data_IF_425326064803
#
_entry.id   IF_425326064803
#
_cell.length_a   1.000
_cell.length_b   1.000
_cell.length_c   1.000
_cell.angle_alpha   90.00
_cell.angle_beta   90.00
_cell.angle_gamma   90.00
#
_symmetry.space_group_name_H-M   'P 1'
#
loop_
_entity.id
_entity.type
_entity.pdbx_description
1 polymer ?
#
# COMPACT_ATOMS: atom_id res chain seq x y z
N UNK A 1 6.53 -16.26 -15.84
CA UNK A 1 7.60 -15.98 -14.84
C UNK A 1 6.55 -16.01 -13.59
N UNK A 2 6.97 -16.58 -12.29
CA UNK A 2 6.33 -17.00 -10.86
C UNK A 2 7.00 -16.14 -10.33
N UNK A 3 7.12 -15.01 -10.03
CA UNK A 3 7.38 -13.66 -9.27
C UNK A 3 7.29 -14.31 -7.45
N UNK A 4 8.66 -14.30 -6.94
CA UNK A 4 8.74 -14.56 -5.52
C UNK A 4 8.90 -12.97 -5.08
N UNK A 5 8.27 -12.72 -3.58
CA UNK A 5 8.24 -11.59 -2.85
C UNK A 5 10.26 -11.41 -2.25
N UNK A 6 11.11 -12.20 -2.82
CA UNK A 6 12.38 -12.35 -2.18
C UNK A 6 13.41 -11.42 -3.26
N UNK A 7 12.18 -11.79 -4.77
CA UNK A 7 13.38 -11.25 -6.00
C UNK A 7 12.83 -9.47 -5.45
N UNK A 8 11.83 -8.74 -4.49
CA UNK A 8 11.90 -7.43 -4.75
C UNK A 8 12.42 -7.02 -3.70
N UNK A 9 13.90 -6.19 -3.52
CA UNK A 9 14.51 -5.73 -2.64
C UNK A 9 13.70 -4.56 -1.61
N UNK A 10 13.02 -4.26 -2.29
CA UNK A 10 12.24 -2.82 -1.67
C UNK A 10 11.31 -3.08 -1.03
N UNK A 11 10.48 -4.44 -0.80
CA UNK A 11 9.84 -5.09 0.06
C UNK A 11 10.88 -5.50 1.57
N UNK A 12 12.15 -5.82 1.37
CA UNK A 12 13.31 -5.66 2.90
C UNK A 12 13.27 -4.66 3.60
N UNK A 13 13.42 -3.38 2.17
CA UNK A 13 13.58 -2.12 2.69
C UNK A 13 13.31 -1.78 3.61
N UNK A 14 11.66 -1.64 3.03
CA UNK A 14 10.69 -1.09 3.24
C UNK A 14 10.04 -1.00 4.24
N UNK A 15 10.27 -1.74 5.60
CA UNK A 15 10.28 -2.20 7.32
C UNK A 15 10.94 -1.09 7.87
N UNK A 16 12.43 -1.18 7.53
CA UNK A 16 12.93 -0.40 7.90
C UNK A 16 12.53 1.13 7.51
N UNK A 17 12.53 1.62 6.61
CA UNK A 17 12.53 2.78 6.23
C UNK A 17 10.89 3.68 7.09
N UNK A 18 10.12 2.76 6.99
CA UNK A 18 9.18 2.92 8.14
C UNK A 18 8.91 3.51 9.50
N UNK A 19 9.57 2.67 9.82
CA UNK A 19 10.58 2.73 11.24
C UNK A 19 11.14 3.59 11.48
N UNK A 20 12.60 4.26 10.43
CA UNK A 20 13.13 5.11 10.93
C UNK A 20 12.14 6.39 10.34
N UNK A 21 11.30 6.77 9.82
CA UNK A 21 10.69 7.97 9.17
C UNK A 21 9.61 7.60 10.74
N UNK A 22 9.12 6.97 11.20
CA UNK A 22 8.31 6.89 12.52
C UNK A 22 9.15 7.56 13.60
N UNK A 23 10.55 6.97 13.71
CA UNK A 23 11.42 7.41 14.32
C UNK A 23 11.81 9.05 14.79
N UNK A 24 12.05 9.55 13.22
CA UNK A 24 12.38 10.96 13.06
C UNK A 24 10.83 11.92 13.24
N UNK A 25 10.06 11.16 12.97
CA UNK A 25 8.28 12.13 13.40
C UNK A 25 8.96 12.50 14.71
N UNK A 26 9.07 11.24 15.55
CA UNK A 26 8.87 11.26 17.52
C UNK A 26 10.00 12.35 17.87
N UNK A 27 10.98 12.15 17.26
CA UNK A 27 12.36 13.68 17.12
C UNK A 27 12.04 14.56 17.07
N UNK A 28 11.21 14.87 15.34
CA UNK A 28 10.89 16.28 15.33
C UNK A 28 9.93 16.50 16.27
N UNK A 29 8.66 16.26 16.53
CA UNK A 29 7.76 16.62 17.69
C UNK A 29 8.23 16.63 18.90
N UNK A 30 9.04 16.25 19.55
CA UNK A 30 9.75 16.05 20.76
C UNK A 30 11.24 17.84 20.39
N UNK A 31 11.76 17.96 19.78
CA UNK A 31 12.69 19.01 19.24
C UNK A 31 12.02 20.28 19.41
N UNK A 32 10.85 19.98 18.59
CA UNK A 32 10.04 21.26 18.34
C UNK A 32 10.71 22.64 17.55
N UNK A 33 11.25 21.67 16.31
CA UNK A 33 12.41 22.70 15.48
C UNK A 33 11.90 22.96 14.12
N UNK A 34 11.69 23.91 14.16
CA UNK A 34 10.82 24.09 12.60
C UNK A 34 11.45 23.86 11.76
N UNK A 35 13.06 23.95 11.39
CA UNK A 35 14.13 23.38 10.21
C UNK A 35 14.41 22.01 10.01
N UNK A 36 13.91 21.63 11.05
CA UNK A 36 13.83 19.65 11.10
C UNK A 36 12.20 19.22 10.90
N UNK A 37 11.47 20.35 10.99
CA UNK A 37 10.23 19.82 10.38
C UNK A 37 10.53 19.91 8.74
N UNK A 38 10.74 21.21 8.21
CA UNK A 38 10.71 21.26 7.02
C UNK A 38 11.76 20.40 6.24
N UNK A 39 12.48 19.56 6.67
CA UNK A 39 13.68 18.87 6.34
C UNK A 39 12.89 17.61 6.31
N UNK A 40 11.77 17.45 7.63
CA UNK A 40 11.33 16.11 7.22
C UNK A 40 10.14 15.66 5.93
N UNK A 41 9.62 17.27 6.01
CA UNK A 41 8.56 17.60 4.97
C UNK A 41 9.59 17.13 3.74
N UNK A 42 10.59 17.57 3.39
CA UNK A 42 10.95 17.46 2.27
C UNK A 42 11.68 15.92 1.95
N UNK A 43 12.07 15.38 2.94
CA UNK A 43 12.47 13.98 2.63
C UNK A 43 11.56 13.14 2.52
N UNK A 44 10.34 13.34 3.39
CA UNK A 44 8.68 12.58 3.37
C UNK A 44 8.50 12.90 1.74
N UNK A 45 8.45 13.82 1.22
CA UNK A 45 8.02 14.24 -0.03
C UNK A 45 8.82 13.55 -0.89
N UNK A 46 10.17 14.05 -0.93
CA UNK A 46 11.40 13.04 -1.63
C UNK A 46 11.21 11.38 -1.89
N UNK A 47 11.07 10.90 -0.59
CA UNK A 47 10.39 9.50 -0.28
C UNK A 47 8.97 9.05 -1.51
N UNK A 48 7.94 9.83 -1.05
CA UNK A 48 7.37 9.53 -2.15
C UNK A 48 7.32 9.91 -3.68
N UNK A 49 8.26 10.66 -3.76
CA UNK A 49 8.37 10.81 -5.30
C UNK A 49 9.32 9.95 -5.83
N UNK A 50 10.35 9.31 -5.33
CA UNK A 50 11.21 7.92 -5.61
C UNK A 50 10.52 6.91 -5.22
N UNK A 51 9.74 6.34 -4.50
CA UNK A 51 8.26 5.60 -4.42
C UNK A 51 7.62 5.05 -5.96
N UNK A 52 7.14 6.36 -6.66
CA UNK A 52 6.14 6.61 -7.43
C UNK A 52 6.63 6.48 -8.94
N UNK A 53 8.49 6.94 -8.56
CA UNK A 53 8.97 6.27 -9.73
C UNK A 53 9.79 5.09 -10.15
N UNK A 54 10.02 4.50 -8.82
CA UNK A 54 10.38 2.95 -8.94
C UNK A 54 8.98 2.57 -9.29
N UNK A 55 7.97 2.47 -8.65
CA UNK A 55 6.45 1.58 -8.79
C UNK A 55 5.91 1.83 -10.67
N UNK A 56 6.24 3.24 -11.14
CA UNK A 56 6.08 3.33 -12.74
C UNK A 56 7.07 2.93 -13.59
N UNK A 57 8.47 2.39 -13.34
CA UNK A 57 9.46 1.63 -13.80
C UNK A 57 9.47 0.06 -13.80
N UNK A 58 9.09 -0.04 -12.44
CA UNK A 58 8.01 -1.75 -12.82
C UNK A 58 7.29 -1.79 -12.91
N UNK A 59 6.33 -1.47 -13.24
CA UNK A 59 5.18 -1.28 -13.98
C UNK A 59 5.36 -1.07 -15.86
N UNK A 60 6.30 -0.30 -16.19
CA UNK A 60 6.67 -0.31 -17.53
C UNK A 60 7.04 -1.60 -17.71
N UNK A 61 8.18 -1.80 -16.89
CA UNK A 61 9.04 -3.33 -17.28
C UNK A 61 8.20 -4.34 -17.69
N UNK A 62 7.45 -4.37 -16.30
CA UNK A 62 6.20 -5.65 -16.37
C UNK A 62 5.72 -5.60 -17.78
N UNK A 63 5.17 -4.52 -18.21
CA UNK A 63 3.88 -4.67 -19.94
C UNK A 63 4.82 -4.74 -20.88
N UNK A 64 6.06 -4.16 -20.53
CA UNK A 64 6.61 -3.75 -22.13
C UNK A 64 7.88 -5.17 -22.33
N UNK A 65 8.42 -5.68 -21.22
CA UNK A 65 9.45 -6.30 -21.27
C UNK A 65 8.51 -8.37 -20.98
N UNK A 66 8.01 -8.52 -22.18
CA UNK A 66 6.70 -9.95 -22.17
C UNK A 66 8.26 -10.95 -22.26
N UNK A 67 7.72 -12.11 -21.85
CA UNK A 67 8.17 -13.47 -22.11
C UNK A 67 7.98 -13.70 -24.02
N UNK A 68 8.63 -13.80 -24.33
CA UNK A 68 9.75 -14.20 -26.11
C UNK A 68 8.39 -15.47 -26.38
N UNK A 69 8.62 -16.71 -24.77
CA UNK A 69 7.89 -18.28 -24.99
C UNK A 69 6.29 -18.30 -24.21
N UNK A 70 6.08 -16.36 -23.96
CA UNK A 70 4.59 -16.78 -24.13
C UNK A 70 3.54 -17.46 -24.63
N UNK A 71 2.79 -17.76 -24.05
CA UNK A 71 1.52 -18.82 -25.29
C UNK A 71 0.95 -18.04 -26.06
N UNK A 72 0.63 -16.60 -25.86
CA UNK A 72 -0.11 -15.48 -26.50
C UNK A 72 1.09 -13.97 -27.04
N UNK A 73 1.41 -14.21 -27.75
CA UNK A 73 2.29 -12.83 -28.39
C UNK A 73 1.37 -12.15 -29.23
N UNK A 74 1.00 -11.19 -28.99
CA UNK A 74 0.38 -9.84 -29.65
C UNK A 74 1.62 -8.83 -29.67
N UNK A 75 2.36 -8.94 -31.55
CA UNK A 75 3.09 -8.13 -31.99
C UNK A 75 2.73 -6.37 -31.87
N UNK A 76 3.63 -5.69 -31.22
CA UNK A 76 3.53 -4.13 -30.71
C UNK A 76 2.63 -4.17 -29.53
N UNK A 77 1.81 -4.85 -29.15
CA UNK A 77 1.58 -4.42 -27.62
C UNK A 77 1.84 -4.40 -26.26
N UNK A 78 1.57 -3.30 -25.48
CA UNK A 78 2.01 -3.20 -24.29
C UNK A 78 1.24 -3.19 -22.75
N UNK A 79 1.34 -4.51 -22.15
CA UNK A 79 0.34 -4.74 -21.24
C UNK A 79 0.07 -4.04 -19.62
N UNK A 80 0.59 -2.75 -19.70
CA UNK A 80 1.05 -1.83 -18.41
C UNK A 80 -0.53 -1.47 -18.36
N UNK A 81 -0.17 -2.06 -16.84
CA UNK A 81 -1.39 -0.88 -16.18
C UNK A 81 -1.53 0.10 -16.37
N UNK A 82 -2.80 1.01 -15.88
CA UNK A 82 -2.35 2.37 -15.23
C UNK A 82 -1.76 2.73 -13.92
N UNK A 83 -0.72 3.51 -13.72
CA UNK A 83 -0.76 3.90 -12.43
C UNK A 83 -1.53 4.34 -11.14
N UNK A 84 -2.33 5.08 -11.84
CA UNK A 84 -3.57 5.63 -10.73
C UNK A 84 -4.81 4.98 -11.42
N UNK A 85 -5.83 4.53 -11.64
CA UNK A 85 -7.19 4.96 -12.67
C UNK A 85 -7.29 3.60 -13.23
N UNK A 86 -8.57 3.92 -14.21
CA UNK A 86 -9.13 2.89 -15.24
C UNK A 86 -8.10 2.38 -16.06
N UNK A 87 -7.66 1.32 -16.90
CA UNK A 87 -7.86 1.21 -18.55
C UNK A 87 -7.75 0.18 -19.09
N UNK A 88 -8.10 0.20 -20.27
CA UNK A 88 -8.70 -0.96 -21.03
C UNK A 88 -7.66 -1.71 -21.31
N UNK A 89 -7.08 -2.99 -21.33
CA UNK A 89 -6.11 -3.76 -21.35
C UNK A 89 -6.71 -4.82 -22.41
N UNK A 90 -6.66 -4.65 -23.35
CA UNK A 90 -7.72 -5.85 -24.50
C UNK A 90 -9.25 -6.23 -23.70
N UNK A 91 -9.08 -7.44 -23.49
CA UNK A 91 -10.71 -7.42 -23.43
C UNK A 91 -10.58 -7.86 -21.69
N UNK A 92 -9.77 -7.30 -21.09
CA UNK A 92 -10.21 -6.68 -19.79
C UNK A 92 -9.91 -5.29 -19.26
N UNK A 93 -10.17 -5.14 -18.12
CA UNK A 93 -10.29 -3.40 -17.63
C UNK A 93 -9.20 -4.00 -16.44
N UNK A 94 -7.96 -2.91 -16.41
CA UNK A 94 -7.31 -2.57 -15.27
C UNK A 94 -7.68 -1.14 -14.35
N UNK A 95 -7.65 -1.83 -12.83
CA UNK A 95 -7.98 -0.67 -12.36
C UNK A 95 -7.04 -0.53 -11.16
N UNK A 96 -6.35 0.51 -11.11
CA UNK A 96 -5.16 0.80 -9.77
C UNK A 96 -6.02 2.11 -9.15
N UNK A 97 -6.05 1.96 -7.60
CA UNK A 97 -6.45 2.38 -6.54
C UNK A 97 -5.09 2.38 -5.43
N UNK A 98 -4.82 3.37 -5.24
CA UNK A 98 -4.30 3.40 -3.38
C UNK A 98 -5.23 2.26 -2.38
N UNK A 99 -4.61 1.59 -2.22
CA UNK A 99 -5.47 1.00 -0.81
C UNK A 99 -4.78 1.69 0.51
N UNK A 100 -5.25 0.99 1.75
CA UNK A 100 -4.91 1.51 2.78
C UNK A 100 -3.98 2.05 3.51
N UNK A 101 -2.96 1.45 2.70
CA UNK A 101 -1.08 2.25 3.42
C UNK A 101 -1.07 3.50 2.41
N UNK A 102 -1.59 3.47 1.21
CA UNK A 102 -1.53 4.92 0.29
C UNK A 102 -2.26 5.52 0.80
N UNK A 103 -3.22 5.59 1.25
CA UNK A 103 -4.61 6.90 1.91
C UNK A 103 -4.04 6.93 2.83
N UNK A 104 -3.32 6.34 3.29
CA UNK A 104 -2.89 7.19 4.82
C UNK A 104 -1.30 7.64 4.86
N UNK A 105 -0.41 7.24 3.85
CA UNK A 105 0.30 8.15 3.33
C UNK A 105 -0.08 9.51 3.07
N UNK A 106 -1.04 9.44 2.45
CA UNK A 106 -1.61 10.91 1.66
C UNK A 106 -2.36 11.66 2.86
N UNK A 107 -2.50 10.98 3.93
CA UNK A 107 -3.37 12.30 4.80
C UNK A 107 -1.88 12.41 5.63
N UNK A 108 -0.99 11.85 5.30
CA UNK A 108 0.43 12.32 6.77
C UNK A 108 0.64 13.38 5.51
N UNK A 109 1.03 12.89 4.76
CA UNK A 109 1.18 14.04 3.68
C UNK A 109 0.72 15.49 3.90
N UNK A 110 -0.63 15.33 3.43
CA UNK A 110 -1.12 16.72 3.90
C UNK A 110 -1.00 16.92 5.34
N UNK A 111 -1.07 16.68 6.02
CA UNK A 111 -0.85 16.79 8.32
C UNK A 111 0.21 17.71 7.80
N UNK A 112 1.69 16.73 7.26
CA UNK A 112 3.01 18.06 7.62
C UNK A 112 2.69 19.39 6.97
N UNK A 113 2.15 19.14 5.50
CA UNK A 113 1.87 20.00 4.39
C UNK A 113 1.14 21.23 5.62
N UNK A 114 0.37 20.88 6.06
CA UNK A 114 -0.79 21.58 7.26
C UNK A 114 0.18 22.42 7.95
N UNK A 115 1.07 21.54 8.75
CA UNK A 115 1.67 21.89 9.98
C UNK A 115 3.29 23.07 9.22
N UNK A 116 3.83 22.56 7.82
CA UNK A 116 4.35 23.84 7.57
C UNK A 116 3.57 25.12 6.81
N UNK A 117 2.77 24.74 6.86
CA UNK A 117 1.57 25.95 6.03
C UNK A 117 1.75 26.77 7.75
N UNK A 118 1.21 25.94 8.47
CA UNK A 118 1.13 26.90 9.67
C UNK A 118 2.26 27.25 10.22
N UNK A 119 3.61 26.85 10.01
CA UNK A 119 4.45 27.74 10.26
C UNK A 119 4.87 28.56 10.08
N UNK A 120 4.99 28.57 8.79
CA UNK A 120 5.29 29.41 7.77
C UNK A 120 4.16 30.96 8.26
N UNK A 121 2.81 30.89 7.98
CA UNK A 121 2.15 31.96 8.59
C UNK A 121 2.02 32.53 9.67
N UNK A 122 2.61 31.30 11.27
CA UNK A 122 3.11 31.70 12.37
C UNK A 122 3.92 32.82 13.00
N UNK A 123 5.48 33.09 11.56
CA UNK A 123 6.24 34.13 11.34
C UNK A 123 5.75 35.37 11.23
N UNK A 124 4.59 35.72 11.09
CA UNK A 124 4.03 36.82 11.29
C UNK A 124 2.84 36.99 11.68
N UNK A 125 2.58 35.87 12.94
CA UNK A 125 1.66 36.25 14.04
C UNK A 125 1.91 35.52 15.12
N UNK A 126 2.57 36.20 16.25
CA UNK A 126 2.73 35.32 17.49
C UNK A 126 1.55 34.27 17.79
N UNK A 127 0.97 33.27 17.41
CA UNK A 127 0.22 32.71 17.65
C UNK A 127 1.13 31.01 17.66
N UNK A 128 0.55 30.94 19.64
CA UNK A 128 1.17 29.91 19.86
C UNK A 128 0.17 28.54 19.31
N UNK A 129 0.37 28.19 18.26
CA UNK A 129 -0.54 26.97 17.98
C UNK A 129 0.31 26.00 19.04
N UNK A 130 -0.36 24.98 19.67
CA UNK A 130 0.15 23.77 20.46
C UNK A 130 0.57 22.67 19.12
N UNK A 131 1.09 22.72 18.72
CA UNK A 131 1.45 21.12 17.15
C UNK A 131 2.01 20.12 18.16
N UNK A 132 2.06 20.00 19.67
CA UNK A 132 2.32 18.95 20.36
C UNK A 132 1.25 18.12 20.69
N UNK A 133 0.40 19.14 20.58
CA UNK A 133 -1.55 18.72 20.90
C UNK A 133 -2.25 17.40 19.89
N UNK A 134 -1.88 18.08 18.19
CA UNK A 134 -1.93 17.59 17.13
C UNK A 134 -0.95 16.24 16.70
N UNK A 135 0.40 16.69 17.30
CA UNK A 135 1.11 15.13 16.87
C UNK A 135 0.82 13.79 17.86
N UNK A 136 0.66 14.37 18.83
CA UNK A 136 -0.21 13.29 19.89
C UNK A 136 -1.18 12.44 19.85
N UNK A 137 -2.40 13.25 19.44
CA UNK A 137 -3.50 12.54 18.43
C UNK A 137 -3.31 12.18 17.51
N UNK A 138 -2.70 12.52 16.61
CA UNK A 138 -1.80 11.65 14.89
C UNK A 138 -1.40 10.39 15.57
N UNK A 139 -0.90 10.24 16.89
CA UNK A 139 0.16 9.07 17.21
C UNK A 139 -0.67 7.96 17.91
N UNK A 140 -1.82 8.30 18.95
CA UNK A 140 -2.49 7.89 18.97
C UNK A 140 -3.54 6.78 18.13
N UNK A 141 -4.42 7.85 16.94
CA UNK A 141 -4.65 7.19 16.21
C UNK A 141 -4.12 6.20 15.42
N UNK A 142 -2.90 6.07 15.22
CA UNK A 142 -1.83 5.37 14.29
C UNK A 142 -2.21 3.69 15.47
N UNK A 143 -1.60 3.62 16.80
CA UNK A 143 -1.69 2.69 17.68
C UNK A 143 -3.39 1.79 17.53
N UNK A 144 -4.05 2.39 17.45
CA UNK A 144 -5.46 1.58 17.58
C UNK A 144 -6.13 0.65 16.35
N UNK A 145 -5.61 1.39 15.48
CA UNK A 145 -5.39 0.55 13.96
C UNK A 145 -4.49 -0.85 14.25
N UNK A 146 -4.64 -1.75 15.44
CA UNK A 146 -4.27 -2.85 15.06
C UNK A 146 -5.30 -3.54 14.73
N UNK A 147 -4.33 -4.27 13.25
CA UNK A 147 -4.91 -5.62 12.80
C UNK A 147 -6.06 -6.83 13.54
N UNK A 148 -7.63 -6.15 12.79
CA UNK A 148 -8.37 -7.21 13.39
C UNK A 148 -7.97 -8.67 12.29
N UNK A 149 -6.80 -9.46 12.92
CA UNK A 149 -7.01 -10.55 12.56
C UNK A 149 -8.11 -11.85 13.06
N UNK A 150 -9.28 -11.07 12.67
CA UNK A 150 -10.13 -12.25 12.50
C UNK A 150 -10.80 -12.83 11.25
N UNK A 151 -11.47 -14.02 11.15
CA UNK A 151 -11.90 -14.23 10.27
C UNK A 151 -12.84 -13.48 9.02
N UNK A 152 -12.81 -13.50 7.71
CA UNK A 152 -13.25 -12.49 7.39
C UNK A 152 -14.84 -13.32 6.50
N UNK A 153 -16.04 -12.85 6.36
CA UNK A 153 -17.16 -13.91 5.75
C UNK A 153 -17.04 -13.89 4.17
N UNK A 154 -16.91 -15.13 3.66
CA UNK A 154 -17.29 -15.02 2.29
C UNK A 154 -18.20 -14.64 1.92
N UNK A 155 -17.77 -13.63 0.41
CA UNK A 155 -18.77 -13.12 -0.08
C UNK A 155 -19.05 -13.53 -1.41
N UNK A 156 -20.10 -14.03 -1.40
CA UNK A 156 -20.29 -14.48 -2.33
C UNK A 156 -20.61 -14.20 -3.85
N UNK A 157 -20.26 -14.13 -5.00
CA UNK A 157 -20.52 -13.52 -6.15
C UNK A 157 -19.01 -12.60 -6.79
N UNK A 158 -18.49 -12.24 -5.26
CA UNK A 158 -17.67 -11.35 -5.17
C UNK A 158 -15.96 -11.26 -4.83
N UNK A 159 -16.23 -12.26 -3.97
CA UNK A 159 -14.66 -13.19 -3.49
C UNK A 159 -13.80 -14.12 -4.54
N UNK A 160 -12.92 -14.78 -4.79
CA UNK A 160 -12.51 -15.63 -5.53
C UNK A 160 -11.60 -16.18 -5.04
N UNK A 161 -11.72 -17.45 -5.15
CA UNK A 161 -10.69 -19.15 -4.49
C UNK A 161 -9.05 -18.79 -4.86
N UNK A 162 -8.25 -18.91 -3.83
CA UNK A 162 -7.15 -18.79 -3.63
C UNK A 162 -6.57 -19.02 -4.72
N UNK A 163 -7.12 -20.58 -5.00
CA UNK A 163 -5.93 -21.73 -5.50
C UNK A 163 -6.40 -21.50 -7.16
N UNK A 164 -7.85 -21.63 -7.57
CA UNK A 164 -7.99 -22.28 -8.52
C UNK A 164 -8.55 -20.58 -9.51
N UNK A 165 -8.68 -19.47 -8.68
CA UNK A 165 -9.09 -18.44 -9.22
C UNK A 165 -10.06 -17.60 -9.76
N UNK A 166 -11.10 -18.43 -9.64
CA UNK A 166 -12.90 -18.57 -10.01
C UNK A 166 -13.86 -17.74 -8.92
N UNK A 167 -14.51 -17.14 -8.88
CA UNK A 167 -15.48 -16.57 -8.10
C UNK A 167 -16.35 -17.69 -7.39
N UNK A 168 -16.38 -17.59 -5.90
CA UNK A 168 -16.81 -18.43 -5.15
C UNK A 168 -18.35 -17.63 -4.93
N UNK A 169 -19.27 -18.88 -5.69
CA UNK A 169 -20.51 -18.86 -6.19
C UNK A 169 -21.78 -19.62 -5.03
N UNK A 170 -20.85 -20.48 -4.02
CA UNK A 170 -21.89 -21.53 -2.86
C UNK A 170 -21.51 -21.12 -2.16
N UNK A 171 -22.14 -20.65 -0.84
CA UNK A 171 -21.91 -20.47 0.50
C UNK A 171 -21.49 -22.08 0.96
N UNK A 172 -22.43 -23.07 0.50
CA UNK A 172 -22.17 -24.45 1.47
C UNK A 172 -20.75 -25.32 1.41
N UNK A 173 -20.05 -25.02 0.48
CA UNK A 173 -18.56 -25.38 0.14
C UNK A 173 -17.29 -24.80 0.25
N UNK A 174 -17.48 -23.09 0.49
CA UNK A 174 -16.60 -22.32 0.83
C UNK A 174 -15.36 -22.34 2.19
N UNK A 175 -14.27 -22.60 1.94
CA UNK A 175 -13.82 -22.30 3.15
C UNK A 175 -12.86 -21.47 2.85
N UNK A 176 -12.23 -21.06 5.22
CA UNK A 176 -11.52 -19.85 4.74
C UNK A 176 -10.89 -20.45 4.98
N UNK A 177 -8.79 -20.05 5.58
CA UNK A 177 -7.91 -20.32 6.30
C UNK A 177 -7.30 -19.43 6.74
N UNK A 178 -7.56 -18.80 8.14
CA UNK A 178 -6.27 -17.67 8.85
C UNK A 178 -4.89 -18.31 9.18
N UNK A 179 -4.28 -17.63 8.61
CA UNK A 179 -2.68 -17.73 8.85
C UNK A 179 -2.98 -17.08 10.18
N UNK A 180 -1.57 -17.87 11.55
CA UNK A 180 -1.23 -17.07 12.34
C UNK A 180 -0.80 -15.90 12.45
N UNK A 181 -0.51 -15.27 11.26
CA UNK A 181 -0.01 -13.48 11.01
C UNK A 181 -1.33 -12.79 10.50
N UNK A 182 -2.52 -13.57 11.05
CA UNK A 182 -3.76 -12.90 10.12
C UNK A 182 -4.28 -12.56 8.76
N UNK A 183 -3.45 -13.27 8.40
CA UNK A 183 -3.82 -13.58 6.55
C UNK A 183 -4.89 -14.61 6.02
N UNK A 184 -5.92 -14.11 5.43
CA UNK A 184 -7.27 -14.66 5.15
C UNK A 184 -7.10 -15.13 3.94
N UNK A 185 -7.09 -16.76 3.48
CA UNK A 185 -7.14 -17.43 2.13
C UNK A 185 -8.64 -17.77 2.10
N UNK A 186 -9.18 -17.62 0.90
CA UNK A 186 -10.60 -17.89 0.56
C UNK A 186 -10.68 -19.29 -0.28
N UNK A 187 -11.71 -20.13 -0.08
CA UNK A 187 -11.69 -21.10 -1.51
C UNK A 187 -12.85 -21.34 -1.72
N UNK A 188 -13.21 -21.55 -2.93
CA UNK A 188 -14.47 -22.02 -2.81
C UNK A 188 -15.00 -23.39 -3.15
N UNK A 189 -14.29 -24.34 -3.18
CA UNK A 189 -14.33 -25.86 -2.53
C UNK A 189 -13.15 -26.25 -1.54
N UNK A 190 -13.58 -27.97 -0.79
CA UNK A 190 -12.38 -28.14 0.37
C UNK A 190 -11.39 -28.57 -0.43
N UNK A 191 -11.45 -29.39 -1.60
CA UNK A 191 -10.70 -29.83 -2.63
C UNK A 191 -9.62 -28.50 -3.77
N UNK A 192 -10.46 -27.40 -3.49
CA UNK A 192 -9.03 -26.54 -3.91
C UNK A 192 -8.07 -26.09 -2.22
N UNK A 193 -8.72 -26.34 -1.18
CA UNK A 193 -8.08 -25.63 -0.32
C UNK A 193 -6.94 -27.01 -0.05
N UNK A 194 -7.44 -28.11 0.14
CA UNK A 194 -6.22 -29.21 0.00
C UNK A 194 -5.15 -29.71 -0.92
N UNK A 195 -5.74 -28.94 -2.15
CA UNK A 195 -4.61 -28.74 -3.54
C UNK A 195 -3.45 -27.67 -3.15
N UNK A 196 -3.77 -26.94 -2.39
CA UNK A 196 -2.99 -25.49 -1.35
C UNK A 196 -1.89 -26.64 -0.46
N UNK A 197 -2.47 -27.43 0.41
CA UNK A 197 -1.48 -28.05 1.47
C UNK A 197 -1.17 -28.57 0.94
N UNK A 198 -0.81 -30.11 -0.21
CA UNK A 198 -0.30 -30.92 -0.08
C UNK A 198 0.98 -30.79 -0.92
#
# INVERSE_FOLDING_TARGET
KTLHNEDFIEFKILPYLIAIFSLLFFIVALLRNRKLMYTLFALFVLFGVVSMVDFWKWEYNYGHNLDPNAAIIVPGMAYQPPLLGYKQLLNFGAYSVPDIGGWLFIVVGVLLLLCVIAAIRSRRKHIRLNIVSLSATCFAFFTLSSCSSGPDPIKIGIDNCHYCKMTISDNRFGAEIVTVKGKVFKYDEIHCLQSEIS
#
